data_IF_124676400183
#
_entry.id   IF_124676400183
#
_cell.length_a   1.000
_cell.length_b   1.000
_cell.length_c   1.000
_cell.angle_alpha   90.00
_cell.angle_beta   90.00
_cell.angle_gamma   90.00
#
_symmetry.space_group_name_H-M   'P 1'
#
loop_
_entity.id
_entity.type
_entity.pdbx_description
1 polymer ?
#
# COMPACT_ATOMS: atom_id res chain seq x y z
N UNK A 1 25.36 19.86 -5.93
CA UNK A 1 25.49 21.10 -5.24
C UNK A 1 25.52 21.47 -4.04
N UNK A 2 25.04 19.81 -2.86
CA UNK A 2 25.35 19.74 -1.99
C UNK A 2 26.86 19.89 -0.65
N UNK A 3 27.27 20.02 -1.50
CA UNK A 3 28.84 20.16 -1.27
C UNK A 3 28.95 22.04 -0.94
N UNK A 4 28.00 23.24 -1.19
CA UNK A 4 28.11 24.36 -0.86
C UNK A 4 28.24 24.64 0.48
N UNK A 5 28.61 25.57 0.91
CA UNK A 5 28.77 26.00 2.25
C UNK A 5 27.58 26.23 2.47
N UNK A 6 27.07 26.08 3.76
CA UNK A 6 25.63 26.36 4.28
C UNK A 6 25.28 27.94 4.05
N UNK A 7 25.91 28.83 4.17
CA UNK A 7 25.64 30.55 3.53
C UNK A 7 24.65 30.51 2.26
N UNK A 8 25.05 29.71 1.04
CA UNK A 8 24.34 29.60 0.17
C UNK A 8 23.29 29.29 0.03
N UNK A 9 22.49 28.57 1.11
CA UNK A 9 21.39 28.03 1.38
C UNK A 9 20.40 29.30 2.16
N UNK A 10 21.21 29.91 2.96
CA UNK A 10 20.93 31.05 4.12
C UNK A 10 20.36 32.42 3.41
N UNK A 11 21.56 32.78 2.82
CA UNK A 11 21.25 34.67 2.14
C UNK A 11 21.84 34.31 0.88
N UNK A 12 21.43 35.18 -0.21
CA UNK A 12 21.82 35.51 -1.45
C UNK A 12 23.54 36.16 -1.37
N UNK A 13 24.22 35.44 -1.87
CA UNK A 13 25.91 35.64 -2.34
C UNK A 13 26.35 36.19 -3.43
N UNK A 14 26.89 37.58 -3.12
CA UNK A 14 27.62 38.06 -5.12
C UNK A 14 28.28 36.76 -5.09
N UNK A 15 29.08 35.98 -4.27
CA UNK A 15 30.48 35.13 -4.88
C UNK A 15 30.37 33.77 -3.70
N UNK A 16 30.49 33.03 -4.52
CA UNK A 16 30.93 31.60 -3.38
C UNK A 16 32.24 31.05 -3.63
N UNK A 17 32.49 30.54 -2.02
CA UNK A 17 34.27 30.13 -2.45
C UNK A 17 33.66 28.50 -2.24
N UNK A 18 34.08 27.60 -3.09
CA UNK A 18 33.95 26.41 -3.14
C UNK A 18 35.52 25.86 -3.05
N UNK A 19 35.88 24.70 -2.35
CA UNK A 19 37.56 24.43 -2.03
C UNK A 19 37.28 23.30 -3.20
N UNK A 20 38.57 23.75 -3.60
CA UNK A 20 38.86 22.35 -4.97
C UNK A 20 39.29 21.34 -4.59
N UNK A 21 38.83 20.28 -4.19
CA UNK A 21 38.55 18.78 -4.37
C UNK A 21 38.60 17.56 -5.12
N UNK A 22 39.06 16.10 -4.69
CA UNK A 22 38.74 15.47 -5.95
C UNK A 22 37.90 14.62 -5.14
N UNK A 23 36.73 14.17 -5.60
CA UNK A 23 35.83 13.28 -4.83
C UNK A 23 35.37 12.01 -6.14
N UNK A 24 35.43 10.70 -5.55
CA UNK A 24 35.31 9.66 -5.61
C UNK A 24 34.02 8.95 -5.24
N UNK A 25 32.85 9.19 -5.40
CA UNK A 25 31.56 8.89 -5.09
C UNK A 25 30.83 7.78 -5.69
N UNK A 26 30.05 6.40 -5.04
CA UNK A 26 28.79 5.49 -5.65
C UNK A 26 28.62 5.00 -4.45
N UNK A 27 27.15 5.18 -4.89
CA UNK A 27 25.95 4.63 -3.88
C UNK A 27 26.62 3.18 -3.30
N UNK A 28 26.32 2.66 -2.13
CA UNK A 28 26.73 1.32 -1.21
C UNK A 28 25.09 1.05 -1.76
N UNK A 29 24.54 1.71 -1.52
CA UNK A 29 23.35 0.59 -1.92
C UNK A 29 22.05 1.21 -3.27
N UNK A 30 21.71 0.37 -4.26
CA UNK A 30 20.99 0.86 -5.49
C UNK A 30 19.77 1.09 -5.17
N UNK A 31 19.11 0.35 -3.76
CA UNK A 31 17.77 1.44 -3.42
C UNK A 31 18.11 2.12 -1.93
N UNK A 32 17.40 3.45 -2.07
CA UNK A 32 17.67 4.30 -1.03
C UNK A 32 16.37 4.65 -0.62
N UNK A 33 15.39 4.52 -0.57
CA UNK A 33 13.93 4.89 -0.10
C UNK A 33 13.59 5.65 0.70
N UNK A 34 12.32 6.56 0.59
CA UNK A 34 11.80 7.40 1.58
C UNK A 34 10.59 6.53 1.50
N UNK A 35 9.90 6.74 2.62
CA UNK A 35 8.24 6.02 2.85
C UNK A 35 7.54 7.20 3.34
N UNK A 36 6.32 7.64 2.28
CA UNK A 36 5.17 8.50 2.62
C UNK A 36 3.85 7.80 3.11
N UNK A 37 3.47 7.73 3.69
CA UNK A 37 1.93 7.39 4.23
C UNK A 37 0.94 9.09 3.77
N UNK A 38 0.39 9.10 2.94
CA UNK A 38 -0.63 10.22 2.55
C UNK A 38 -2.21 9.47 2.90
N UNK A 39 -1.98 8.61 3.15
CA UNK A 39 -3.50 8.05 3.65
C UNK A 39 -3.85 8.28 5.14
N UNK A 40 -3.22 7.83 6.15
CA UNK A 40 -3.75 8.75 7.53
C UNK A 40 -4.05 10.13 7.49
N UNK A 41 -3.23 11.06 6.85
CA UNK A 41 -3.41 12.38 6.55
C UNK A 41 -2.75 12.65 5.20
N UNK A 42 -3.61 13.75 4.58
CA UNK A 42 -3.24 13.38 2.83
C UNK A 42 -1.81 14.76 3.02
N UNK A 43 -1.41 14.58 2.07
CA UNK A 43 0.17 15.82 2.09
C UNK A 43 -0.88 16.21 0.31
N UNK A 44 -0.71 17.48 0.35
CA UNK A 44 -0.53 17.93 -0.81
C UNK A 44 0.22 17.79 -2.45
N UNK A 45 -0.17 17.41 -3.50
CA UNK A 45 1.32 17.40 -4.12
C UNK A 45 2.54 18.21 -4.38
N UNK A 46 2.51 19.56 -3.82
CA UNK A 46 3.25 20.42 -3.70
C UNK A 46 4.18 19.89 -2.63
N UNK A 47 3.61 19.75 -1.65
CA UNK A 47 4.67 18.99 -0.96
C UNK A 47 5.13 17.50 -0.93
N UNK A 48 4.98 16.59 -1.73
CA UNK A 48 5.33 15.75 -2.31
C UNK A 48 6.68 15.76 -2.69
N UNK A 49 6.19 16.81 -3.81
CA UNK A 49 7.28 17.55 -5.07
C UNK A 49 8.24 17.55 -4.43
N UNK A 50 7.91 18.79 -3.41
CA UNK A 50 8.96 19.37 -2.48
C UNK A 50 9.31 18.05 -1.92
N UNK A 51 9.38 16.88 -1.32
CA UNK A 51 10.16 16.17 -0.43
C UNK A 51 10.87 15.06 -1.70
N UNK A 52 10.11 15.32 -2.73
CA UNK A 52 11.33 14.58 -3.77
C UNK A 52 12.35 15.50 -4.30
N UNK A 53 12.13 17.08 -4.28
CA UNK A 53 13.53 17.81 -4.62
C UNK A 53 14.43 17.60 -3.27
N UNK A 54 13.85 17.10 -1.80
CA UNK A 54 14.87 16.98 -0.65
C UNK A 54 15.50 15.70 -1.38
N UNK A 55 14.86 14.97 -2.03
CA UNK A 55 15.51 13.36 -1.50
C UNK A 55 16.38 13.30 -2.59
N UNK A 56 16.37 14.02 -3.84
CA UNK A 56 17.19 14.21 -4.92
C UNK A 56 18.53 15.06 -4.25
N UNK A 57 18.37 16.11 -3.61
CA UNK A 57 19.37 16.77 -2.64
C UNK A 57 20.38 15.72 -1.99
N UNK A 58 19.53 14.89 -1.15
CA UNK A 58 20.62 14.11 -0.59
C UNK A 58 20.26 12.36 -1.07
N UNK A 59 20.77 12.49 -2.27
CA UNK A 59 20.89 11.23 -3.50
C UNK A 59 19.79 10.05 -2.62
N UNK A 60 18.77 10.33 -2.67
CA UNK A 60 17.60 8.98 -2.04
C UNK A 60 16.88 9.32 -3.89
N UNK A 61 16.94 7.88 -4.21
CA UNK A 61 16.18 7.57 -5.76
C UNK A 61 15.24 6.58 -5.65
N UNK A 62 14.24 6.48 -4.28
CA UNK A 62 13.26 5.48 -4.25
C UNK A 62 12.07 6.12 -3.06
N UNK A 63 10.71 6.49 -3.54
CA UNK A 63 9.88 6.68 -2.68
C UNK A 63 9.14 6.38 -2.95
N UNK A 64 8.41 5.26 -1.97
CA UNK A 64 7.51 4.74 -1.59
C UNK A 64 6.04 5.33 -1.11
N UNK A 65 4.80 5.25 -1.95
CA UNK A 65 4.10 6.35 -1.79
C UNK A 65 2.82 5.51 -1.27
N UNK A 66 2.20 5.33 -0.20
CA UNK A 66 0.86 5.04 0.24
C UNK A 66 0.22 5.87 -0.35
N UNK A 67 -0.93 5.09 -0.96
CA UNK A 67 -2.28 5.88 -1.78
C UNK A 67 -3.32 4.98 -0.95
N UNK A 68 -3.26 3.57 -0.68
CA UNK A 68 -4.67 3.45 0.41
C UNK A 68 -4.55 2.81 1.70
N UNK A 69 -4.79 3.32 2.53
CA UNK A 69 -5.37 2.87 4.15
C UNK A 69 -6.63 2.21 4.10
N UNK A 70 -6.60 2.33 5.42
CA UNK A 70 -8.45 2.25 6.43
C UNK A 70 -8.42 3.20 6.30
N UNK A 71 -8.39 4.45 6.69
CA UNK A 71 -8.30 5.94 6.71
C UNK A 71 -8.74 7.28 5.27
N UNK A 72 -8.13 6.38 4.06
CA UNK A 72 -7.66 6.92 3.10
C UNK A 72 -7.67 6.28 1.79
N UNK A 73 -8.54 6.78 0.64
CA UNK A 73 -8.01 6.48 -0.60
C UNK A 73 -7.71 7.60 -1.39
N UNK A 74 -6.13 7.71 -2.12
CA UNK A 74 -5.59 9.07 -2.14
C UNK A 74 -5.29 8.95 -3.75
N UNK A 75 -5.39 8.25 -5.02
CA UNK A 75 -5.60 8.39 -6.11
C UNK A 75 -6.42 8.09 -7.04
N UNK A 76 -6.90 9.01 -7.78
CA UNK A 76 -8.17 8.32 -8.60
C UNK A 76 -8.14 7.21 -9.59
N UNK A 77 -9.12 6.58 -9.63
CA UNK A 77 -9.27 5.66 -10.79
C UNK A 77 -10.52 5.74 -11.37
N UNK A 78 -10.55 6.06 -12.62
CA UNK A 78 -11.68 6.51 -13.62
C UNK A 78 -12.88 5.28 -13.61
N UNK A 79 -12.29 4.16 -13.38
CA UNK A 79 -12.99 2.79 -13.49
C UNK A 79 -14.23 3.05 -11.63
N UNK A 80 -13.25 3.11 -11.21
CA UNK A 80 -13.95 3.33 -9.83
C UNK A 80 -14.06 4.61 -9.13
N UNK A 81 -14.51 5.51 -10.03
CA UNK A 81 -14.89 7.21 -9.08
C UNK A 81 -15.23 6.75 -7.23
N UNK A 82 -15.89 6.13 -7.41
CA UNK A 82 -16.26 6.28 -5.66
C UNK A 82 -14.93 5.81 -5.03
N UNK A 83 -13.90 4.95 -4.95
CA UNK A 83 -13.01 5.10 -4.26
C UNK A 83 -12.36 6.48 -3.20
N UNK A 84 -12.25 7.62 -4.53
CA UNK A 84 -11.89 9.20 -4.37
C UNK A 84 -13.07 9.77 -3.59
N UNK A 85 -14.24 9.82 -3.97
CA UNK A 85 -15.67 10.22 -3.78
C UNK A 85 -16.02 9.84 -2.57
N UNK A 86 -15.94 8.35 -2.18
CA UNK A 86 -15.90 8.11 -0.47
C UNK A 86 -15.05 8.33 0.58
N UNK A 87 -13.73 7.67 -0.32
CA UNK A 87 -12.60 7.17 0.26
C UNK A 87 -11.43 8.31 0.40
N UNK A 88 -11.59 9.39 -0.57
CA UNK A 88 -10.69 10.68 -0.30
C UNK A 88 -11.53 11.58 0.70
N UNK A 89 -12.15 11.18 1.70
CA UNK A 89 -13.01 12.14 2.67
C UNK A 89 -13.27 11.73 3.62
N UNK A 90 -13.13 12.63 4.92
CA UNK A 90 -13.18 11.53 6.18
C UNK A 90 -14.61 13.53 6.65
N UNK A 91 -15.65 12.82 7.29
CA UNK A 91 -16.69 13.56 7.82
C UNK A 91 -17.45 13.15 8.96
N UNK A 92 -17.82 13.80 9.48
CA UNK A 92 -18.82 13.15 10.99
C UNK A 92 -20.36 13.16 10.27
N UNK A 93 -20.41 12.43 9.86
CA UNK A 93 -22.32 11.69 9.83
C UNK A 93 -22.57 10.46 10.64
N UNK A 94 -24.01 9.95 9.85
CA UNK A 94 -24.40 8.43 10.41
C UNK A 94 -23.91 7.77 10.29
N UNK A 95 -23.41 6.56 11.05
CA UNK A 95 -23.09 4.97 10.92
C UNK A 95 -22.97 4.43 9.43
N UNK A 96 -24.12 4.99 9.04
CA UNK A 96 -24.49 4.01 7.48
C UNK A 96 -24.07 4.97 6.46
N UNK A 97 -23.58 5.86 6.93
CA UNK A 97 -23.47 6.94 5.57
C UNK A 97 -21.82 6.12 4.62
N UNK A 98 -22.23 6.65 3.60
CA UNK A 98 -21.11 5.67 2.58
C UNK A 98 -19.88 6.97 2.81
N UNK A 99 -19.66 7.25 3.83
CA UNK A 99 -18.10 8.41 3.80
C UNK A 99 -17.28 7.98 5.37
N UNK A 100 -15.90 7.99 4.83
CA UNK A 100 -15.32 7.64 6.23
C UNK A 100 -15.59 8.52 7.43
N UNK A 101 -15.24 8.13 8.69
CA UNK A 101 -15.85 8.73 9.78
C UNK A 101 -14.69 9.63 9.96
N UNK A 102 -14.31 10.70 10.97
CA UNK A 102 -13.26 11.47 11.55
C UNK A 102 -12.12 10.71 12.23
N UNK A 103 -10.91 10.93 11.72
CA UNK A 103 -10.08 10.41 12.38
C UNK A 103 -8.98 11.06 12.47
N UNK A 104 -7.51 11.13 13.69
CA UNK A 104 -6.54 11.45 13.71
C UNK A 104 -6.77 13.18 13.59
N UNK A 105 -7.78 13.89 14.28
CA UNK A 105 -8.26 14.99 14.20
C UNK A 105 -8.57 15.67 13.32
N UNK A 106 -9.13 14.91 11.86
CA UNK A 106 -9.47 15.27 10.76
C UNK A 106 -10.47 16.82 10.55
N UNK A 107 -10.95 17.14 12.16
CA UNK A 107 -12.20 17.67 12.18
C UNK A 107 -13.52 17.21 11.59
N UNK A 108 -14.85 17.49 11.99
CA UNK A 108 -16.05 17.11 11.63
C UNK A 108 -16.35 17.37 10.00
N UNK A 109 -15.74 18.71 9.78
CA UNK A 109 -16.31 19.11 8.11
C UNK A 109 -15.30 18.31 6.80
N UNK A 110 -15.48 17.50 6.06
CA UNK A 110 -14.43 17.07 5.05
C UNK A 110 -13.87 18.68 4.29
N UNK A 111 -12.56 18.61 3.81
CA UNK A 111 -11.78 19.63 3.02
C UNK A 111 -12.12 20.93 3.65
N UNK A 112 -12.23 20.84 5.17
CA UNK A 112 -12.70 22.27 5.96
C UNK A 112 -10.92 22.68 6.13
N UNK A 113 -10.77 23.96 5.83
CA UNK A 113 -9.24 24.74 6.00
C UNK A 113 -8.72 24.65 7.06
N UNK A 114 -7.24 23.81 6.91
CA UNK A 114 -6.46 23.44 7.83
C UNK A 114 -6.47 22.14 8.82
N UNK A 115 -7.09 21.73 7.97
CA UNK A 115 -7.71 19.99 8.26
C UNK A 115 -6.79 19.33 7.14
N UNK A 116 -6.17 17.90 7.64
CA UNK A 116 -5.62 17.50 6.39
C UNK A 116 -5.94 15.68 6.13
N UNK A 117 -7.36 16.09 6.66
CA UNK A 117 -8.12 14.34 6.77
C UNK A 117 -8.66 13.56 5.29
N UNK A 118 -8.98 14.81 4.22
CA UNK A 118 -9.66 14.56 3.22
C UNK A 118 -8.77 15.03 1.86
N UNK A 119 -8.61 14.52 0.82
CA UNK A 119 -7.89 15.03 -0.29
C UNK A 119 -7.25 13.48 -1.14
N UNK A 120 -6.94 13.47 -2.68
CA UNK A 120 -6.24 12.69 -3.40
C UNK A 120 -5.92 13.37 -4.25
N UNK A 121 -4.85 12.49 -5.20
CA UNK A 121 -4.68 12.89 -6.10
C UNK A 121 -5.36 12.51 -7.24
N UNK A 122 -5.37 13.09 -8.49
CA UNK A 122 -5.98 13.36 -10.06
C UNK A 122 -5.08 12.12 -10.72
N UNK A 123 -5.88 12.11 -11.68
CA UNK A 123 -5.15 11.02 -12.80
C UNK A 123 -3.76 11.76 -13.26
N UNK A 124 -3.96 13.37 -13.60
CA UNK A 124 -2.79 14.22 -13.76
C UNK A 124 -1.85 14.94 -12.81
N UNK A 125 -2.76 14.92 -11.31
CA UNK A 125 -1.76 14.98 -10.49
C UNK A 125 -0.59 14.04 -10.35
N UNK A 126 -1.07 12.53 -10.66
CA UNK A 126 0.04 11.20 -10.03
C UNK A 126 1.14 11.16 -11.08
N UNK A 127 0.43 11.48 -12.40
CA UNK A 127 1.06 11.64 -13.84
C UNK A 127 2.23 12.67 -13.82
N UNK A 128 2.17 13.96 -13.58
CA UNK A 128 2.79 14.64 -13.37
C UNK A 128 3.98 14.42 -12.13
N UNK A 129 3.65 13.89 -10.97
CA UNK A 129 4.24 13.25 -9.83
C UNK A 129 5.18 12.13 -10.41
N UNK A 130 4.80 11.43 -11.33
CA UNK A 130 5.72 10.61 -11.72
C UNK A 130 6.90 11.35 -13.01
N UNK A 131 6.37 12.01 -13.85
CA UNK A 131 7.55 12.77 -14.53
C UNK A 131 8.44 13.42 -13.59
N UNK A 132 8.19 14.23 -12.71
CA UNK A 132 9.02 15.17 -11.56
C UNK A 132 9.45 13.93 -10.93
N UNK A 133 9.24 12.86 -10.57
CA UNK A 133 10.28 12.16 -9.62
C UNK A 133 11.38 11.35 -11.05
N UNK A 134 11.09 11.33 -12.41
CA UNK A 134 11.73 11.09 -12.87
C UNK A 134 13.37 11.79 -13.53
N UNK A 135 12.96 13.17 -13.48
CA UNK A 135 13.84 14.10 -13.56
C UNK A 135 15.07 14.76 -12.73
N UNK A 136 14.08 13.29 -11.23
CA UNK A 136 15.26 13.58 -10.28
C UNK A 136 15.76 11.97 -9.83
N UNK A 137 16.09 11.00 -11.05
CA UNK A 137 16.07 10.04 -10.64
C UNK A 137 15.91 9.19 -9.76
N UNK A 138 14.37 9.75 -9.19
CA UNK A 138 13.61 9.00 -8.18
C UNK A 138 12.62 8.25 -8.97
N UNK A 139 12.62 6.49 -8.56
CA UNK A 139 11.53 5.25 -8.28
C UNK A 139 10.51 5.85 -7.67
N UNK A 140 9.03 6.39 -8.19
CA UNK A 140 8.16 6.43 -7.09
C UNK A 140 7.57 5.00 -7.08
N UNK A 141 7.06 4.79 -6.32
CA UNK A 141 6.50 2.61 -5.97
C UNK A 141 5.27 3.56 -5.25
N UNK A 142 3.82 2.90 -5.79
CA UNK A 142 3.07 3.39 -5.53
C UNK A 142 2.11 1.87 -4.50
N UNK A 143 1.61 2.20 -3.45
CA UNK A 143 1.07 0.99 -2.65
C UNK A 143 -0.02 1.20 -2.50
N UNK A 144 -0.51 0.17 -2.97
CA UNK A 144 -1.77 -0.60 -2.43
C UNK A 144 -1.98 -1.39 -1.88
N UNK A 145 -2.61 -1.46 -0.26
CA UNK A 145 -2.15 -1.82 0.85
C UNK A 145 -3.98 -3.24 0.80
N UNK A 146 -3.70 -4.90 1.06
CA UNK A 146 -4.18 -5.42 0.62
C UNK A 146 -3.48 -6.72 1.44
N UNK A 147 -4.46 -7.28 1.73
CA UNK A 147 -5.85 -7.72 1.88
C UNK A 147 -5.93 -6.78 3.20
N UNK A 148 -5.44 -6.77 4.37
CA UNK A 148 -5.59 -5.92 5.44
C UNK A 148 -5.63 -4.64 4.77
N UNK A 149 -5.65 -3.24 6.15
CA UNK A 149 -5.59 -1.96 5.62
C UNK A 149 -6.81 -1.34 4.56
N UNK A 150 -7.60 -2.49 4.13
CA UNK A 150 -8.38 -1.95 2.96
C UNK A 150 -9.73 -1.25 3.05
N UNK A 151 -9.68 -0.39 3.81
CA UNK A 151 -10.80 1.10 4.12
C UNK A 151 -12.53 0.61 4.10
N UNK A 152 -12.96 0.94 5.44
CA UNK A 152 -14.02 0.09 6.46
C UNK A 152 -15.13 0.98 5.06
N UNK A 153 -14.73 2.07 4.55
CA UNK A 153 -16.08 2.50 3.51
C UNK A 153 -15.85 2.36 1.96
N UNK A 154 -15.07 1.69 2.05
CA UNK A 154 -14.86 1.14 0.53
C UNK A 154 -15.82 -0.37 0.31
N UNK A 155 -15.82 -1.14 1.26
CA UNK A 155 -16.39 -2.26 1.96
C UNK A 155 -17.99 -1.88 1.77
N UNK A 156 -18.06 -0.88 2.73
CA UNK A 156 -19.54 -0.51 3.02
C UNK A 156 -20.43 0.05 2.28
N UNK A 157 -19.81 0.91 1.08
CA UNK A 157 -20.29 1.32 -0.08
C UNK A 157 -21.02 0.53 -1.06
N UNK A 158 -20.29 -0.50 -1.27
CA UNK A 158 -20.93 -1.93 -1.77
C UNK A 158 -22.04 -2.45 -1.45
N UNK A 159 -22.00 -2.17 -0.09
CA UNK A 159 -23.59 -2.84 0.75
C UNK A 159 -24.30 -1.66 0.52
N UNK A 160 -24.53 -0.47 0.78
CA UNK A 160 -24.95 0.72 -0.24
C UNK A 160 -25.37 0.59 -1.96
N UNK A 161 -25.08 -0.31 -2.46
CA UNK A 161 -25.71 -0.45 -4.02
C UNK A 161 -27.17 -0.69 -3.77
N UNK A 162 -27.54 -1.30 -2.61
CA UNK A 162 -28.89 -0.64 -2.29
C UNK A 162 -29.32 1.07 -2.23
N UNK A 163 -28.74 2.23 -2.00
CA UNK A 163 -28.81 3.12 -2.50
C UNK A 163 -29.37 3.40 -3.81
N UNK A 164 -28.97 3.02 -4.77
CA UNK A 164 -29.27 2.85 -6.01
C UNK A 164 -30.46 2.50 -6.51
N UNK A 165 -31.67 2.03 -5.69
CA UNK A 165 -32.58 1.22 -5.90
C UNK A 165 -32.89 0.04 -5.90
N UNK A 166 -34.26 -0.61 -5.76
CA UNK A 166 -34.28 -2.40 -5.81
C UNK A 166 -34.69 -2.58 -7.27
N UNK A 167 -34.22 -3.96 -7.52
CA UNK A 167 -33.72 -4.18 -8.71
C UNK A 167 -32.89 -4.00 -10.36
N UNK A 168 -31.76 -4.71 -10.48
CA UNK A 168 -31.45 -4.75 -11.74
C UNK A 168 -30.02 -4.56 -11.68
N UNK A 169 -29.26 -4.28 -10.45
CA UNK A 169 -27.97 -3.59 -10.43
C UNK A 169 -27.25 -4.59 -9.36
N UNK A 170 -27.30 -5.64 -9.32
CA UNK A 170 -26.77 -6.63 -8.50
C UNK A 170 -25.68 -6.90 -9.20
N UNK A 171 -25.48 -7.35 -10.40
CA UNK A 171 -24.27 -7.87 -11.20
C UNK A 171 -23.16 -6.83 -10.90
N UNK A 172 -23.62 -5.52 -10.84
CA UNK A 172 -22.60 -4.17 -10.87
C UNK A 172 -22.41 -3.97 -9.60
N UNK A 173 -23.35 -4.53 -8.36
CA UNK A 173 -22.98 -4.12 -7.59
C UNK A 173 -21.50 -5.02 -6.43
N UNK A 174 -21.67 -6.69 -7.43
CA UNK A 174 -21.03 -7.54 -6.97
C UNK A 174 -19.63 -7.78 -7.63
N UNK A 175 -20.00 -7.03 -8.73
CA UNK A 175 -18.68 -6.55 -9.67
C UNK A 175 -17.02 -6.52 -9.28
N UNK A 176 -16.79 -6.05 -8.04
CA UNK A 176 -16.19 -5.64 -7.29
C UNK A 176 -16.22 -5.09 -5.85
N UNK A 177 -17.23 -6.25 -5.42
CA UNK A 177 -17.40 -6.41 -3.90
C UNK A 177 -16.21 -7.11 -3.58
N UNK A 178 -16.03 -6.45 -2.31
CA UNK A 178 -14.54 -6.78 -1.74
C UNK A 178 -15.11 -7.63 -0.21
N UNK A 179 -16.34 -8.19 0.23
CA UNK A 179 -16.88 -8.82 1.36
C UNK A 179 -17.49 -9.79 0.97
N UNK A 180 -17.61 -10.99 1.72
CA UNK A 180 -18.71 -11.84 1.85
C UNK A 180 -20.21 -11.32 2.76
N UNK A 181 -21.01 -10.89 2.08
CA UNK A 181 -22.08 -10.15 2.99
C UNK A 181 -22.59 -11.17 4.17
N UNK A 182 -22.29 -12.76 4.24
CA UNK A 182 -22.75 -13.71 5.15
C UNK A 182 -21.46 -13.60 6.33
N UNK A 183 -20.30 -12.94 6.11
CA UNK A 183 -18.92 -12.98 7.07
C UNK A 183 -19.34 -12.07 7.99
N UNK A 184 -19.31 -13.24 8.86
CA UNK A 184 -19.25 -12.75 10.68
C UNK A 184 -18.12 -13.04 11.23
N UNK A 185 -17.22 -13.08 10.82
CA UNK A 185 -15.87 -13.38 11.35
C UNK A 185 -15.44 -11.91 12.56
N UNK A 186 -14.64 -12.56 13.84
CA UNK A 186 -14.65 -11.76 14.78
C UNK A 186 -13.22 -11.47 15.17
N UNK A 187 -12.75 -10.16 15.09
CA UNK A 187 -11.61 -9.76 15.41
C UNK A 187 -11.35 -8.18 15.15
N UNK A 188 -9.82 -7.88 15.49
CA UNK A 188 -9.94 -6.12 15.79
C UNK A 188 -8.16 -6.30 15.33
N UNK A 189 -8.16 -5.12 14.25
CA UNK A 189 -6.80 -4.80 13.76
C UNK A 189 -6.13 -4.46 15.03
N UNK A 190 -4.75 -3.51 14.36
CA UNK A 190 -4.20 -3.15 15.06
C UNK A 190 -4.42 -1.39 15.41
N UNK A 191 -5.14 -1.30 14.66
CA UNK A 191 -5.86 0.42 14.82
C UNK A 191 -7.29 0.12 15.47
N UNK A 192 -7.21 -1.00 15.53
CA UNK A 192 -9.06 -1.17 16.39
C UNK A 192 -10.09 -1.18 15.05
N UNK A 193 -9.99 -1.38 14.17
CA UNK A 193 -11.17 -1.88 13.29
C UNK A 193 -11.14 -3.17 13.03
N UNK A 194 -12.98 -3.56 13.22
CA UNK A 194 -12.92 -4.62 13.42
C UNK A 194 -13.99 -5.39 11.85
N UNK A 195 -13.10 -4.40 10.82
CA UNK A 195 -13.94 -4.95 9.19
C UNK A 195 -12.91 -4.50 8.73
N UNK A 196 -11.91 -4.48 8.71
CA UNK A 196 -10.48 -4.27 7.79
C UNK A 196 -10.10 -4.84 6.85
N UNK A 197 -10.74 -5.66 6.84
CA UNK A 197 -9.99 -7.18 6.17
C UNK A 197 -10.90 -7.64 4.44
N UNK A 198 -9.96 -7.57 3.26
CA UNK A 198 -11.10 -8.21 2.14
C UNK A 198 -11.43 -9.93 2.81
N UNK A 199 -12.34 -10.18 1.85
CA UNK A 199 -12.49 -11.34 2.08
C UNK A 199 -11.86 -12.64 0.77
N UNK A 200 -10.90 -12.61 1.04
CA UNK A 200 -9.73 -13.47 -0.06
C UNK A 200 -10.27 -14.53 -0.71
N UNK A 201 -11.28 -15.28 -0.76
CA UNK A 201 -12.02 -16.58 -1.35
C UNK A 201 -13.12 -15.96 -2.61
N UNK A 202 -13.27 -14.31 -2.70
CA UNK A 202 -14.03 -13.80 -3.89
C UNK A 202 -12.82 -13.02 -4.80
N UNK A 203 -13.45 -13.41 -5.89
CA UNK A 203 -13.12 -13.60 -7.19
C UNK A 203 -13.18 -11.56 -7.51
N UNK A 204 -13.70 -11.05 -7.04
CA UNK A 204 -14.48 -9.79 -7.24
C UNK A 204 -13.56 -9.06 -6.53
N UNK A 205 -12.50 -9.50 -5.45
CA UNK A 205 -11.25 -8.98 -4.98
C UNK A 205 -10.36 -8.83 -5.64
N UNK A 206 -9.93 -9.78 -6.74
CA UNK A 206 -8.93 -9.80 -7.79
C UNK A 206 -9.35 -8.83 -8.65
N UNK A 207 -10.43 -8.99 -8.98
CA UNK A 207 -11.46 -8.27 -10.34
C UNK A 207 -10.68 -6.40 -9.89
N UNK A 208 -11.18 -6.54 -9.06
CA UNK A 208 -10.41 -5.17 -7.77
C UNK A 208 -9.36 -4.19 -8.54
N UNK A 209 -8.58 -5.00 -7.30
CA UNK A 209 -7.33 -5.29 -7.45
C UNK A 209 -6.30 -5.10 -8.89
N UNK A 210 -6.79 -6.29 -10.06
CA UNK A 210 -6.20 -5.97 -11.41
C UNK A 210 -6.35 -4.79 -12.11
N UNK A 211 -7.95 -4.34 -11.73
CA UNK A 211 -8.43 -2.73 -12.17
C UNK A 211 -7.92 -1.85 -11.42
N UNK A 212 -7.31 -2.02 -10.71
CA UNK A 212 -6.50 -0.33 -10.26
C UNK A 212 -4.90 -0.95 -10.45
N UNK A 213 -4.72 -1.55 -10.33
CA UNK A 213 -3.03 -2.01 -11.17
C UNK A 213 -3.05 -1.47 -12.35
N UNK A 214 -4.18 -1.89 -13.41
CA UNK A 214 -3.92 -1.46 -14.28
C UNK A 214 -4.33 0.13 -14.68
N UNK A 215 -5.39 0.62 -14.50
CA UNK A 215 -5.00 1.84 -14.16
C UNK A 215 -4.08 2.60 -13.80
N UNK A 216 -3.41 2.44 -12.85
CA UNK A 216 -1.91 2.97 -12.14
C UNK A 216 -0.88 2.68 -13.26
N UNK A 217 -0.92 1.46 -13.50
CA UNK A 217 0.16 0.86 -15.09
C UNK A 217 -0.54 1.94 -16.39
N UNK A 218 -1.27 2.27 -16.66
CA UNK A 218 -1.70 3.39 -17.57
C UNK A 218 -1.20 4.88 -17.40
N UNK A 219 -1.09 4.75 -16.04
CA UNK A 219 -0.56 6.16 -15.82
C UNK A 219 0.85 6.29 -15.43
N UNK A 220 1.35 5.09 -15.50
CA UNK A 220 2.98 4.95 -15.72
C UNK A 220 3.79 5.33 -17.32
N UNK A 221 2.18 4.89 -17.94
CA UNK A 221 2.22 4.99 -19.54
C UNK A 221 2.22 6.05 -19.82
N UNK A 222 1.25 6.61 -19.34
CA UNK A 222 1.29 8.17 -20.08
C UNK A 222 2.32 9.12 -19.58
N UNK A 223 2.64 8.70 -18.73
CA UNK A 223 3.73 9.50 -17.90
C UNK A 223 4.93 9.34 -18.83
N UNK A 224 5.28 8.48 -19.72
CA UNK A 224 6.95 7.92 -20.57
C UNK A 224 7.49 7.46 -18.96
N UNK A 225 6.92 6.24 -18.09
CA UNK A 225 7.66 5.98 -16.92
C UNK A 225 7.07 4.66 -16.79
N UNK A 226 8.64 4.08 -16.81
CA UNK A 226 8.87 2.30 -17.30
C UNK A 226 7.53 2.28 -15.57
N UNK A 227 6.70 1.62 -15.17
CA UNK A 227 6.45 0.68 -14.28
C UNK A 227 6.86 -0.43 -14.13
N UNK A 228 8.04 -0.13 -13.32
CA UNK A 228 9.23 -1.22 -13.07
C UNK A 228 8.60 -1.87 -11.39
N UNK A 229 7.94 -1.39 -10.59
CA UNK A 229 7.54 -1.76 -9.21
C UNK A 229 6.28 -1.31 -8.82
N UNK A 230 5.82 -2.31 -7.78
CA UNK A 230 4.00 -1.64 -7.34
C UNK A 230 4.44 -2.81 -5.89
N UNK A 231 3.63 -2.18 -5.11
CA UNK A 231 3.96 -2.57 -3.39
C UNK A 231 2.11 -2.70 -3.33
N UNK A 232 2.48 -4.21 -2.72
CA UNK A 232 1.14 -4.45 -2.16
C UNK A 232 0.49 -4.59 -0.76
N UNK A 233 1.73 -4.11 -0.14
CA UNK A 233 1.21 -3.56 1.00
C UNK A 233 1.48 -5.32 2.10
N UNK A 234 0.28 -5.39 2.86
CA UNK A 234 0.12 -6.88 3.02
C UNK A 234 0.67 -7.41 4.39
N UNK A 235 0.47 -6.01 5.35
CA UNK A 235 1.04 -6.08 6.80
C UNK A 235 -0.30 -5.86 7.60
N UNK A 236 0.24 -7.12 8.96
CA UNK A 236 -0.64 -6.69 10.53
C UNK A 236 -2.09 -6.82 10.36
N UNK A 237 -2.48 -8.45 9.01
CA UNK A 237 -3.76 -8.95 9.10
C UNK A 237 -3.97 -9.71 10.19
N UNK A 238 -5.42 -9.79 10.63
CA UNK A 238 -5.88 -9.90 12.30
C UNK A 238 -6.22 -11.17 12.19
N UNK A 239 -5.52 -11.54 13.61
CA UNK A 239 -6.15 -13.04 14.30
C UNK A 239 -7.93 -12.61 14.32
N UNK A 240 -8.68 -14.04 13.48
CA UNK A 240 -9.81 -13.82 13.28
C UNK A 240 -10.28 -13.31 12.46
N UNK A 241 -9.83 -12.72 11.18
CA UNK A 241 -10.17 -12.53 10.04
C UNK A 241 -10.22 -14.18 9.66
N UNK A 242 -11.63 -14.15 8.61
CA UNK A 242 -12.16 -15.05 7.88
C UNK A 242 -12.80 -16.31 8.63
N UNK A 243 -12.60 -16.38 9.92
CA UNK A 243 -13.00 -17.29 10.93
C UNK A 243 -14.66 -17.88 10.95
N UNK A 244 -15.25 -17.19 9.91
CA UNK A 244 -16.43 -17.04 10.02
C UNK A 244 -17.00 -16.35 8.24
N UNK A 245 -17.19 -17.44 7.43
CA UNK A 245 -16.95 -17.21 6.25
C UNK A 245 -17.71 -18.34 5.36
N UNK A 246 -18.77 -18.70 5.00
CA UNK A 246 -19.28 -19.13 4.41
C UNK A 246 -18.20 -19.78 2.70
N UNK A 247 -17.81 -18.56 2.16
CA UNK A 247 -17.09 -18.60 1.08
C UNK A 247 -15.39 -19.13 1.25
N UNK A 248 -15.38 -18.70 2.53
CA UNK A 248 -13.86 -19.12 3.02
C UNK A 248 -13.58 -20.38 3.21
N UNK A 249 -15.16 -21.27 3.76
CA UNK A 249 -14.92 -22.54 4.09
C UNK A 249 -15.17 -23.60 3.01
N UNK A 250 -15.72 -22.98 1.88
CA UNK A 250 -15.80 -23.49 0.58
C UNK A 250 -14.55 -23.41 0.18
N UNK A 251 -13.48 -22.21 -0.11
CA UNK A 251 -12.07 -22.07 -0.30
C UNK A 251 -11.39 -23.28 -0.13
N UNK A 252 -11.50 -23.16 1.38
CA UNK A 252 -10.75 -24.06 2.50
C UNK A 252 -10.87 -25.51 2.14
N UNK A 253 -12.09 -26.22 1.77
CA UNK A 253 -12.08 -27.25 1.13
C UNK A 253 -11.55 -27.73 -0.07
N UNK A 254 -10.94 -26.44 -0.91
CA UNK A 254 -9.96 -26.71 -1.93
C UNK A 254 -8.48 -27.09 -1.62
N UNK A 255 -8.32 -26.70 -0.54
CA UNK A 255 -6.96 -26.53 0.36
C UNK A 255 -6.83 -27.74 1.49
N UNK A 256 -6.80 -28.52 1.24
CA UNK A 256 -6.48 -29.55 2.51
C UNK A 256 -5.10 -29.18 3.35
N UNK A 257 -4.67 -28.95 2.50
CA UNK A 257 -2.77 -28.77 3.24
C UNK A 257 -2.79 -27.41 4.05
N UNK A 258 -3.87 -26.38 3.96
CA UNK A 258 -3.91 -25.08 4.77
C UNK A 258 -4.58 -25.30 6.00
N UNK A 259 -3.69 -25.58 7.43
CA UNK A 259 -3.85 -25.80 8.49
C UNK A 259 -4.36 -24.68 9.52
N UNK A 260 -3.83 -23.77 9.24
CA UNK A 260 -3.97 -22.46 10.01
C UNK A 260 -4.68 -21.49 8.73
N UNK A 261 -6.18 -21.05 9.30
CA UNK A 261 -6.36 -19.71 8.81
C UNK A 261 -5.62 -18.11 8.03
N UNK A 262 -4.88 -18.25 8.83
CA UNK A 262 -4.18 -17.07 8.35
C UNK A 262 -3.16 -17.44 7.59
N UNK A 263 -2.98 -18.43 6.90
CA UNK A 263 -2.04 -19.09 5.68
C UNK A 263 -2.75 -18.31 4.50
N UNK A 264 -4.47 -18.01 4.42
CA UNK A 264 -5.27 -17.13 3.68
C UNK A 264 -4.72 -16.33 2.94
N UNK A 265 -3.69 -16.02 4.04
CA UNK A 265 -3.10 -14.84 3.66
C UNK A 265 -1.76 -14.56 2.41
N UNK A 266 -1.50 -16.11 2.25
CA UNK A 266 -0.36 -16.15 1.25
C UNK A 266 -1.51 -16.80 0.19
N UNK A 267 -1.95 -16.95 0.37
CA UNK A 267 -3.25 -17.50 -0.97
C UNK A 267 -3.63 -16.25 -1.58
N UNK A 268 -3.84 -15.20 -0.78
CA UNK A 268 -4.23 -13.61 -1.75
C UNK A 268 -3.10 -13.32 -2.43
N UNK A 269 -1.67 -13.41 -1.96
CA UNK A 269 -0.75 -13.19 -2.47
C UNK A 269 -0.01 -13.67 -3.60
N UNK A 270 -0.25 -15.07 -3.32
CA UNK A 270 0.09 -15.69 -4.75
C UNK A 270 -1.25 -15.42 -5.81
N UNK A 271 -2.21 -15.28 -5.65
CA UNK A 271 -3.21 -14.53 -6.37
C UNK A 271 -2.81 -12.99 -7.16
N UNK A 272 -2.68 -12.16 -6.04
CA UNK A 272 -2.12 -11.21 -6.24
C UNK A 272 -0.61 -11.03 -6.98
N UNK A 273 0.57 -11.74 -6.61
CA UNK A 273 1.38 -11.57 -7.58
C UNK A 273 1.25 -12.33 -8.81
N UNK A 274 0.09 -13.46 -9.19
CA UNK A 274 -0.15 -13.94 -10.54
C UNK A 274 -0.67 -12.66 -11.34
N UNK A 275 -1.28 -11.97 -11.18
CA UNK A 275 -1.96 -10.96 -11.44
C UNK A 275 -0.85 -9.67 -11.87
N UNK A 276 -0.19 -9.51 -11.01
CA UNK A 276 1.53 -8.57 -11.32
C UNK A 276 2.38 -9.18 -12.40
N UNK A 277 2.50 -10.34 -12.13
CA UNK A 277 3.42 -11.15 -13.41
C UNK A 277 3.27 -10.47 -14.43
N UNK A 278 1.95 -10.45 -14.89
CA UNK A 278 1.76 -9.79 -16.37
C UNK A 278 2.19 -8.59 -16.84
N UNK A 279 2.88 -8.08 -15.62
CA UNK A 279 3.37 -6.20 -16.12
C UNK A 279 4.82 -6.46 -16.21
N UNK A 280 5.50 -7.75 -15.56
CA UNK A 280 6.93 -7.85 -15.18
C UNK A 280 7.87 -7.05 -14.29
N UNK A 281 6.67 -6.57 -13.44
CA UNK A 281 7.48 -5.85 -12.61
C UNK A 281 8.32 -6.60 -10.98
N UNK A 282 8.85 -5.41 -10.52
CA UNK A 282 9.07 -6.10 -9.40
C UNK A 282 7.81 -6.15 -8.23
N UNK A 283 7.47 -6.77 -6.85
CA UNK A 283 6.38 -7.08 -6.44
C UNK A 283 6.87 -6.44 -4.82
N UNK A 284 6.72 -5.71 -4.10
CA UNK A 284 6.82 -5.28 -3.05
C UNK A 284 6.06 -5.90 -1.75
N UNK A 285 6.42 -6.62 -0.77
CA UNK A 285 5.48 -6.02 0.48
C UNK A 285 5.85 -5.96 1.97
N UNK A 286 5.35 -6.35 2.56
CA UNK A 286 5.87 -6.37 3.83
C UNK A 286 6.42 -7.74 4.39
N UNK A 287 7.46 -7.64 5.70
CA UNK A 287 7.39 -8.77 5.58
C UNK A 287 6.52 -10.13 5.92
N UNK A 288 5.48 -9.76 6.37
CA UNK A 288 4.46 -11.10 6.75
C UNK A 288 4.23 -11.74 5.00
N UNK A 289 4.23 -10.63 3.46
CA UNK A 289 3.55 -11.54 2.83
C UNK A 289 4.68 -12.94 2.14
N UNK A 290 5.72 -12.90 2.67
CA UNK A 290 6.74 -13.65 2.42
C UNK A 290 6.76 -14.94 3.52
N UNK A 291 5.85 -14.87 4.41
CA UNK A 291 5.49 -15.89 5.69
C UNK A 291 4.11 -16.98 5.78
N UNK A 292 4.72 -18.21 6.30
CA UNK A 292 3.37 -18.86 6.43
C UNK A 292 3.39 -18.72 7.81
N UNK A 293 2.65 -19.73 8.62
CA UNK A 293 2.25 -19.76 9.88
C UNK A 293 2.45 -21.36 10.31
N UNK A 294 3.22 -22.08 10.57
CA UNK A 294 3.21 -23.53 11.07
C UNK A 294 2.06 -23.93 12.27
N UNK A 295 2.06 -25.30 12.57
CA UNK A 295 0.84 -25.43 13.04
C UNK A 295 1.20 -24.69 14.62
N UNK A 296 2.07 -23.87 15.12
CA UNK A 296 2.36 -23.52 16.47
C UNK A 296 1.69 -21.89 16.05
N UNK A 297 1.64 -21.83 14.91
CA UNK A 297 1.59 -20.16 14.58
C UNK A 297 2.91 -19.33 14.36
N UNK A 298 3.60 -19.99 14.23
CA UNK A 298 5.46 -19.35 14.37
C UNK A 298 5.40 -19.04 12.98
N UNK A 299 6.02 -17.50 12.62
CA UNK A 299 6.43 -17.50 11.42
C UNK A 299 7.26 -17.80 10.92
N UNK A 300 7.52 -18.87 9.20
CA UNK A 300 8.35 -19.44 8.74
C UNK A 300 8.41 -19.07 6.90
N UNK A 301 9.08 -18.82 6.39
CA UNK A 301 9.41 -18.46 5.16
C UNK A 301 8.64 -19.44 4.31
N UNK A 302 7.96 -18.89 3.51
CA UNK A 302 6.69 -19.52 2.30
C UNK A 302 7.88 -19.40 1.19
N UNK A 303 8.62 -20.66 1.00
CA UNK A 303 8.92 -21.27 -0.09
C UNK A 303 8.55 -21.20 -1.53
N UNK A 304 7.66 -20.49 -1.86
CA UNK A 304 6.91 -20.58 -3.12
C UNK A 304 7.26 -19.11 -3.72
N UNK A 305 7.57 -17.40 -3.10
CA UNK A 305 7.98 -17.02 -3.26
C UNK A 305 9.51 -16.78 -3.98
N UNK A 306 10.45 -18.26 -3.50
CA UNK A 306 11.47 -18.25 -4.30
C UNK A 306 11.56 -17.97 -5.56
N UNK A 307 12.60 -17.54 -5.96
CA UNK A 307 12.97 -17.03 -7.63
C UNK A 307 11.60 -16.33 -8.26
N UNK A 308 10.99 -15.49 -7.26
CA UNK A 308 9.65 -15.19 -7.97
C UNK A 308 10.75 -13.24 -8.14
N UNK A 309 9.87 -12.34 -8.32
CA UNK A 309 10.18 -11.06 -8.49
C UNK A 309 9.12 -10.18 -7.05
N UNK A 310 9.34 -10.88 -6.09
CA UNK A 310 9.22 -10.79 -4.87
C UNK A 310 9.99 -9.90 -3.64
N UNK A 311 9.56 -8.81 -3.51
CA UNK A 311 10.62 -7.93 -2.88
C UNK A 311 10.22 -7.88 -1.57
N UNK A 312 11.18 -8.57 -0.16
CA UNK A 312 10.23 -8.47 0.82
C UNK A 312 10.20 -7.10 1.94
N UNK A 313 9.85 -6.17 2.62
CA UNK A 313 10.09 -5.01 3.80
C UNK A 313 10.45 -5.39 4.71
N UNK A 314 11.55 -5.55 5.09
CA UNK A 314 11.30 -5.95 6.92
C UNK A 314 11.53 -4.77 7.79
N UNK A 315 10.21 -5.09 8.51
CA UNK A 315 10.13 -3.88 9.64
C UNK A 315 10.41 -4.27 10.89
N UNK A 316 10.98 -5.92 11.13
CA UNK A 316 11.36 -6.60 12.55
C UNK A 316 12.45 -6.01 13.34
N UNK A 317 12.07 -5.60 14.68
CA UNK A 317 13.26 -5.00 15.38
C UNK A 317 14.15 -5.74 16.01
N UNK A 318 15.23 -5.19 15.74
CA UNK A 318 17.09 -6.03 15.89
C UNK A 318 17.19 -6.29 17.11
N UNK A 319 16.18 -5.61 18.19
CA UNK A 319 16.66 -5.59 20.01
C UNK A 319 15.27 -6.66 20.61
N UNK A 320 14.11 -7.14 19.62
CA UNK A 320 13.26 -7.63 20.47
C UNK A 320 13.34 -9.38 20.31
N UNK A 321 14.48 -10.16 21.06
CA UNK A 321 14.30 -11.53 21.29
C UNK A 321 15.83 -12.00 20.85
N UNK A 322 16.93 -11.94 22.59
CA UNK A 322 17.96 -13.07 22.27
C UNK A 322 17.26 -14.09 21.97
N UNK A 323 17.45 -14.93 20.84
CA UNK A 323 17.76 -16.17 20.72
C UNK A 323 19.14 -16.04 20.80
N UNK A 324 19.92 -17.62 21.97
CA UNK A 324 21.50 -17.69 22.12
C UNK A 324 21.54 -18.21 20.51
N UNK A 325 22.50 -17.55 19.88
CA UNK A 325 23.28 -18.37 18.71
C UNK A 325 22.82 -17.98 17.47
N UNK A 326 22.20 -17.33 16.80
CA UNK A 326 21.90 -16.71 15.46
C UNK A 326 21.40 -15.38 15.35
N UNK A 327 22.50 -14.42 14.56
CA UNK A 327 22.42 -13.41 14.48
C UNK A 327 21.51 -13.66 13.07
N UNK A 328 20.24 -12.56 13.25
CA UNK A 328 19.32 -12.04 12.18
C UNK A 328 19.98 -12.09 10.45
N UNK A 329 21.57 -11.64 10.47
CA UNK A 329 22.30 -12.06 9.21
C UNK A 329 22.38 -13.35 9.21
N UNK A 330 22.84 -14.02 9.65
CA UNK A 330 23.06 -15.91 9.49
C UNK A 330 21.66 -16.46 8.98
N UNK A 331 20.85 -16.11 9.48
CA UNK A 331 19.22 -16.20 9.22
C UNK A 331 18.39 -16.08 8.03
N UNK A 332 18.93 -15.38 7.47
CA UNK A 332 18.73 -14.44 6.14
C UNK A 332 19.63 -14.73 4.89
N UNK A 333 21.46 -14.56 5.20
CA UNK A 333 22.28 -14.79 4.06
C UNK A 333 21.91 -16.08 3.67
N UNK A 334 21.29 -17.35 4.42
CA UNK A 334 21.13 -18.86 4.57
C UNK A 334 19.76 -19.04 3.50
N UNK A 335 18.48 -18.01 3.57
CA UNK A 335 17.35 -18.33 3.09
C UNK A 335 17.84 -17.89 1.25
N UNK A 336 18.48 -16.91 1.20
CA UNK A 336 18.67 -16.69 -0.39
C UNK A 336 17.49 -15.93 -0.58
N UNK A 337 17.19 -14.77 -0.17
CA UNK A 337 16.29 -13.68 -0.80
C UNK A 337 17.39 -12.36 -0.82
N UNK A 338 18.37 -12.55 -0.92
CA UNK A 338 18.81 -11.28 -1.22
C UNK A 338 19.95 -11.44 -2.18
#
# INVERSE_FOLDING_TARGET
>A
MALMPVDFYIMSQRKILVPTVRVEDAPRFPYRGQHLDVCRNFFSKKAVLKLMDIMAFYKLNTLQLYLSEDEGWRIEIEALPELTAVGGQRQHTSKAAATLHPSYGSGPIAYEKGTYGSGFYTREDFIEMLQYAKERHITLIPTINFPGHSGQQLRQWRQGTSALGPKGKEKLANEYRLIDPLENSQYSSAQGYTDNVVNVARESVYHFYETVIKSISDMYLEADVPFIFFHTGGDEVPHGSWSNSPLINELLETMPKVKNPMNLQAHFFRRATDILEKYDIKIGGWEEVVLLRDAKGIPVPNPEFVGKKVVPYFLGQCLGTRRPGLSPSEYWLRSGYV
#
